data_IF_039015099375
#
_entry.id   IF_039015099375
#
_cell.length_a   1.000
_cell.length_b   1.000
_cell.length_c   1.000
_cell.angle_alpha   90.00
_cell.angle_beta   90.00
_cell.angle_gamma   90.00
#
_symmetry.space_group_name_H-M   'P 1'
#
loop_
_entity.id
_entity.type
_entity.pdbx_description
1 polymer ?
#
# COMPACT_ATOMS: atom_id res chain seq x y z
N UNK A 1 -13.57 -15.14 13.75
CA UNK A 1 -13.80 -13.99 14.55
C UNK A 1 -12.73 -13.60 15.27
N UNK A 2 -12.18 -12.59 15.32
CA UNK A 2 -11.38 -12.09 16.54
C UNK A 2 -12.33 -11.95 17.41
N UNK A 3 -12.10 -13.14 18.73
CA UNK A 3 -13.09 -12.33 20.17
C UNK A 3 -12.59 -11.44 20.43
N UNK A 4 -14.02 -11.17 20.80
CA UNK A 4 -14.62 -9.54 21.31
C UNK A 4 -13.70 -9.24 22.30
N UNK A 5 -13.04 -9.75 23.22
CA UNK A 5 -12.57 -9.71 24.30
C UNK A 5 -10.97 -9.22 23.95
N UNK A 6 -10.38 -9.80 23.12
CA UNK A 6 -8.82 -9.34 22.88
C UNK A 6 -8.78 -8.04 22.12
N UNK A 7 -9.73 -7.74 21.06
CA UNK A 7 -9.94 -6.61 20.36
C UNK A 7 -10.02 -5.75 21.81
N UNK A 8 -11.27 -5.27 22.61
CA UNK A 8 -11.12 -4.43 23.03
C UNK A 8 -10.00 -4.16 24.20
N UNK A 9 -9.25 -5.31 24.49
CA UNK A 9 -8.12 -5.29 25.24
C UNK A 9 -6.56 -4.40 24.56
N UNK A 10 -6.50 -4.46 23.13
CA UNK A 10 -5.56 -4.30 22.43
C UNK A 10 -6.28 -2.87 21.68
N UNK A 11 -7.38 -2.70 22.14
CA UNK A 11 -8.14 -1.36 20.95
C UNK A 11 -7.29 -0.18 21.11
N UNK A 12 -6.71 0.41 22.15
CA UNK A 12 -6.15 1.22 22.15
C UNK A 12 -4.73 1.53 21.23
N UNK A 13 -3.75 0.57 21.16
CA UNK A 13 -2.49 0.09 20.45
C UNK A 13 -3.18 -0.18 19.10
N UNK A 14 -4.25 -0.73 18.70
CA UNK A 14 -4.62 -1.00 16.99
C UNK A 14 -4.85 0.53 16.60
N UNK A 15 -5.80 1.35 17.65
CA UNK A 15 -6.62 2.74 16.95
C UNK A 15 -5.37 3.75 16.80
N UNK A 16 -4.26 3.82 17.90
CA UNK A 16 -2.66 4.38 17.75
C UNK A 16 -2.58 3.83 16.32
N UNK A 17 -2.12 2.92 15.82
CA UNK A 17 -1.08 2.08 14.92
C UNK A 17 -2.12 2.39 13.14
N UNK A 18 -3.74 2.58 13.48
CA UNK A 18 -4.53 2.68 12.50
C UNK A 18 -4.20 3.92 12.25
N UNK A 19 -4.26 5.12 13.06
CA UNK A 19 -3.98 6.83 12.83
C UNK A 19 -2.96 7.29 12.58
N UNK A 20 -1.79 5.88 13.04
CA UNK A 20 -0.10 6.37 11.89
C UNK A 20 -0.11 5.78 10.65
N UNK A 21 -1.08 4.88 10.21
CA UNK A 21 -1.14 4.42 8.78
C UNK A 21 -1.74 5.39 8.48
N UNK A 22 -2.76 6.18 8.61
CA UNK A 22 -3.26 7.23 8.35
C UNK A 22 -2.62 8.56 7.50
N UNK A 23 -2.29 8.76 9.18
CA UNK A 23 -1.54 10.09 8.80
C UNK A 23 -0.37 10.10 7.83
N UNK A 24 0.49 8.65 7.70
CA UNK A 24 1.22 8.60 6.72
C UNK A 24 0.79 8.66 5.61
N UNK A 25 0.07 7.75 4.68
CA UNK A 25 -0.86 7.92 3.57
C UNK A 25 -1.15 9.33 3.21
N UNK A 26 -2.17 10.49 4.00
CA UNK A 26 -2.30 11.72 4.12
C UNK A 26 -1.21 12.36 3.57
N UNK A 27 0.42 12.17 4.42
CA UNK A 27 1.25 12.78 4.31
C UNK A 27 1.96 12.87 2.71
N UNK A 28 2.05 11.48 2.49
CA UNK A 28 2.59 11.17 1.25
C UNK A 28 1.64 11.50 0.34
N UNK A 29 0.24 11.48 -0.03
CA UNK A 29 -0.48 12.20 -0.77
C UNK A 29 -0.54 13.57 -0.81
N UNK A 30 -0.30 14.21 -0.25
CA UNK A 30 -0.18 15.43 0.01
C UNK A 30 1.39 15.74 -0.24
N UNK A 31 2.03 15.23 -0.18
CA UNK A 31 3.80 15.57 -1.06
C UNK A 31 3.59 15.22 -2.44
N UNK A 32 2.50 14.44 -3.23
CA UNK A 32 2.78 13.95 -4.19
C UNK A 32 1.81 14.86 -5.17
N UNK A 33 0.57 15.40 -4.38
CA UNK A 33 -0.17 16.72 -5.26
C UNK A 33 0.58 18.07 -5.06
N UNK A 34 1.24 18.28 -3.93
CA UNK A 34 2.07 19.83 -3.76
C UNK A 34 3.56 19.58 -4.82
N UNK A 35 3.89 18.64 -4.87
CA UNK A 35 5.20 18.72 -6.08
C UNK A 35 4.55 18.85 -7.35
N UNK A 36 3.38 18.10 -7.43
CA UNK A 36 2.49 17.88 -9.33
C UNK A 36 1.98 19.31 -9.20
N UNK A 37 1.70 20.40 -8.11
CA UNK A 37 1.33 21.27 -8.33
C UNK A 37 2.55 22.43 -8.62
N UNK A 38 3.66 22.68 -8.19
CA UNK A 38 5.09 22.99 -8.60
C UNK A 38 5.12 22.96 -9.54
N UNK A 39 5.10 21.59 -9.95
CA UNK A 39 5.41 21.29 -11.64
C UNK A 39 4.55 21.58 -12.72
N UNK A 40 3.67 21.95 -12.26
CA UNK A 40 2.21 21.61 -13.32
C UNK A 40 1.44 23.05 -13.58
N UNK A 41 1.26 23.45 -12.54
CA UNK A 41 0.56 24.78 -12.27
C UNK A 41 -1.16 24.41 -12.07
N UNK A 42 -1.59 22.73 -12.22
CA UNK A 42 -2.98 22.70 -12.27
C UNK A 42 -3.64 22.48 -11.03
N UNK A 43 -5.04 22.61 -10.97
CA UNK A 43 -5.78 22.95 -9.84
C UNK A 43 -5.04 21.64 -8.98
N UNK A 44 -5.31 21.72 -7.47
CA UNK A 44 -4.99 21.09 -6.14
C UNK A 44 -6.02 19.71 -6.25
N UNK A 45 -7.97 20.31 -6.84
CA UNK A 45 -8.67 19.22 -6.98
C UNK A 45 -8.77 18.34 -8.48
N UNK A 46 -7.86 18.87 -9.43
CA UNK A 46 -7.98 17.71 -10.63
C UNK A 46 -6.63 16.77 -10.31
N UNK A 47 -5.37 17.33 -9.60
CA UNK A 47 -4.48 16.26 -9.45
C UNK A 47 -4.57 15.31 -8.25
N UNK A 48 -5.38 15.76 -7.45
CA UNK A 48 -6.31 14.71 -6.21
C UNK A 48 -6.79 13.62 -7.04
N UNK A 49 -8.14 14.06 -8.08
CA UNK A 49 -9.09 13.31 -9.05
C UNK A 49 -8.13 12.52 -9.81
N UNK A 50 -6.70 13.23 -10.86
CA UNK A 50 -6.03 12.21 -11.06
C UNK A 50 -5.06 10.63 -10.70
N UNK A 51 -4.82 11.42 -9.70
CA UNK A 51 -3.93 10.79 -8.46
C UNK A 51 -5.21 9.41 -8.02
N UNK A 52 -6.40 9.45 -7.70
CA UNK A 52 -6.82 8.46 -7.25
C UNK A 52 -7.18 7.86 -8.95
N UNK A 53 -7.46 8.10 -9.77
CA UNK A 53 -7.77 7.29 -11.27
C UNK A 53 -6.66 6.43 -11.11
N UNK A 54 -5.35 7.19 -11.08
CA UNK A 54 -3.99 6.50 -11.47
C UNK A 54 -3.86 5.51 -10.46
N UNK A 55 -4.36 5.28 -9.06
CA UNK A 55 -4.33 4.25 -8.15
C UNK A 55 -5.39 3.32 -8.46
N UNK A 56 -6.66 3.50 -9.02
CA UNK A 56 -7.35 2.75 -9.27
C UNK A 56 -7.38 1.99 -11.05
N UNK A 57 -6.72 2.30 -11.48
CA UNK A 57 -6.12 1.86 -12.74
C UNK A 57 -5.02 0.47 -12.60
N UNK A 58 -3.93 1.09 -12.18
CA UNK A 58 -2.83 0.03 -11.05
C UNK A 58 -3.79 -0.83 -10.49
N UNK A 59 -4.79 -1.01 -9.55
CA UNK A 59 -5.30 -1.83 -8.63
C UNK A 59 -5.93 -2.68 -9.77
N UNK A 60 -6.61 -1.99 -10.58
CA UNK A 60 -7.61 -3.58 -11.41
C UNK A 60 -6.85 -4.17 -12.69
N UNK A 61 -5.42 -3.14 -13.00
CA UNK A 61 -4.39 -4.03 -13.51
C UNK A 61 -3.67 -5.19 -12.72
N UNK A 62 -3.70 -4.69 -11.88
CA UNK A 62 -2.55 -5.84 -10.49
C UNK A 62 -3.86 -6.64 -10.79
N UNK A 63 -4.90 -6.34 -10.25
CA UNK A 63 -5.77 -7.65 -9.75
C UNK A 63 -6.38 -8.50 -10.85
N UNK A 64 -6.53 -7.75 -12.20
CA UNK A 64 -7.26 -8.96 -13.35
C UNK A 64 -5.67 -9.71 -13.68
N UNK A 65 -4.68 -9.26 -13.37
CA UNK A 65 -3.62 -10.11 -13.19
C UNK A 65 -3.01 -11.42 -12.17
N UNK A 66 -3.15 -10.74 -10.86
CA UNK A 66 -3.24 -11.92 -9.45
C UNK A 66 -4.24 -12.69 -9.54
N UNK A 67 -5.70 -12.71 -10.41
CA UNK A 67 -6.83 -13.33 -10.51
C UNK A 67 -6.27 -14.78 -11.82
N UNK A 68 -5.33 -14.33 -12.13
CA UNK A 68 -5.15 -15.34 -13.46
C UNK A 68 -3.93 -16.30 -12.74
N UNK A 69 -2.99 -16.29 -11.92
CA UNK A 69 -2.06 -16.74 -11.19
C UNK A 69 -2.87 -17.40 -9.51
N UNK A 70 -2.20 -18.64 -9.36
CA UNK A 70 -2.10 -19.12 -8.18
C UNK A 70 -1.24 -18.45 -6.67
N UNK A 71 -1.76 -17.84 -6.15
CA UNK A 71 -1.49 -17.58 -4.97
C UNK A 71 -0.48 -18.36 -4.35
N UNK A 72 1.04 -18.01 -3.91
CA UNK A 72 1.59 -18.38 -2.85
C UNK A 72 1.32 -17.68 -1.37
N UNK A 73 0.92 -18.96 -0.52
CA UNK A 73 0.72 -18.41 1.26
C UNK A 73 2.26 -18.54 1.95
N UNK A 74 3.75 -18.58 1.11
CA UNK A 74 4.67 -18.49 1.37
C UNK A 74 5.11 -16.77 1.95
N UNK A 75 5.42 -17.07 3.42
CA UNK A 75 5.72 -15.78 3.98
C UNK A 75 7.23 -14.60 3.05
N UNK A 76 7.95 -15.78 2.83
CA UNK A 76 9.28 -15.48 2.15
C UNK A 76 8.27 -14.85 -0.03
N UNK A 77 7.68 -15.17 0.27
CA UNK A 77 7.21 -14.51 -1.31
C UNK A 77 6.60 -12.84 -0.88
N UNK A 78 7.17 -11.66 -2.11
CA UNK A 78 6.98 -10.54 -2.17
C UNK A 78 5.78 -10.47 -2.12
N UNK A 79 4.66 -10.76 -2.77
CA UNK A 79 3.43 -10.36 -2.64
C UNK A 79 2.56 -10.29 -0.99
N UNK A 80 2.74 -11.51 -0.56
CA UNK A 80 2.65 -11.96 1.26
C UNK A 80 3.42 -11.16 1.54
N UNK A 81 4.54 -10.63 1.58
CA UNK A 81 4.97 -9.73 2.37
C UNK A 81 4.40 -8.03 2.27
N UNK A 82 4.08 -8.07 0.93
CA UNK A 82 2.93 -6.39 0.49
C UNK A 82 1.71 -6.93 1.26
N UNK A 83 0.98 -7.79 1.38
CA UNK A 83 -0.19 -8.62 2.02
C UNK A 83 0.04 -8.03 3.35
N UNK A 84 1.10 -8.58 4.12
CA UNK A 84 1.63 -8.44 5.62
C UNK A 84 1.40 -7.05 6.26
N UNK A 85 2.16 -6.39 5.21
CA UNK A 85 2.50 -4.80 5.24
C UNK A 85 1.84 -3.68 5.07
N UNK A 86 0.68 -4.31 4.22
CA UNK A 86 -0.79 -3.59 4.38
C UNK A 86 -1.17 -3.47 5.88
N UNK A 87 -1.33 -4.76 6.53
CA UNK A 87 -1.90 -4.69 8.05
C UNK A 87 -1.05 -4.03 9.01
N UNK A 88 -1.50 -3.39 10.17
CA UNK A 88 -0.74 -2.58 11.53
C UNK A 88 0.20 -3.92 11.70
N UNK A 89 1.02 -3.04 12.68
CA UNK A 89 2.14 -4.17 13.55
C UNK A 89 1.58 -5.18 13.99
N UNK A 90 0.66 -4.81 15.28
CA UNK A 90 -0.28 -5.79 15.86
C UNK A 90 -0.76 -6.82 15.31
N UNK A 91 -1.27 -6.67 14.42
CA UNK A 91 -2.01 -7.72 13.46
C UNK A 91 -0.92 -8.39 12.83
N UNK A 92 -0.11 -7.71 12.35
CA UNK A 92 0.94 -8.53 11.50
C UNK A 92 1.50 -9.62 12.54
N UNK A 93 1.90 -9.25 14.07
CA UNK A 93 2.36 -10.09 14.25
C UNK A 93 2.08 -10.88 15.40
N UNK A 94 0.50 -10.41 15.55
CA UNK A 94 0.04 -11.57 16.22
C UNK A 94 -0.96 -12.85 15.69
N UNK A 95 -0.95 -12.50 14.71
CA UNK A 95 -2.20 -13.03 13.86
C UNK A 95 -1.72 -13.09 12.35
N UNK A 96 -1.14 -13.27 12.07
CA UNK A 96 -0.02 -13.66 10.51
C UNK A 96 -0.74 -15.00 9.77
N UNK A 97 -0.53 -16.00 10.52
CA UNK A 97 -0.89 -16.61 10.22
C UNK A 97 -2.50 -17.07 9.49
N UNK A 98 -2.94 -16.28 10.63
CA UNK A 98 -4.73 -16.19 10.04
C UNK A 98 -4.63 -15.02 8.78
N UNK A 99 -3.93 -14.39 8.97
CA UNK A 99 -3.90 -13.64 7.54
C UNK A 99 -3.40 -14.13 6.34
N UNK A 100 -2.69 -14.88 6.05
CA UNK A 100 -1.62 -15.79 5.58
C UNK A 100 -3.24 -17.36 5.04
N UNK A 101 -3.66 -17.56 5.93
CA UNK A 101 -4.50 -19.14 5.58
C UNK A 101 -5.78 -19.00 5.33
N UNK A 102 -6.60 -18.14 6.47
CA UNK A 102 -7.61 -18.01 6.74
C UNK A 102 -8.70 -16.58 5.91
N UNK A 103 -8.19 -15.48 5.05
CA UNK A 103 -8.31 -14.82 4.16
C UNK A 103 -8.35 -15.40 2.70
N UNK A 104 -9.76 -15.27 2.28
CA UNK A 104 -10.08 -15.77 0.78
C UNK A 104 -8.68 -14.99 0.10
N UNK A 105 -8.20 -15.71 -0.76
CA UNK A 105 -7.22 -15.35 -2.29
C UNK A 105 -7.81 -13.82 -2.84
N UNK A 106 -8.83 -13.80 -3.29
CA UNK A 106 -9.51 -13.09 -3.91
C UNK A 106 -9.50 -11.24 -3.06
N UNK A 107 -9.51 -11.50 -1.59
CA UNK A 107 -9.35 -10.65 -0.94
C UNK A 107 -7.95 -10.25 -0.42
N UNK A 108 -7.06 -11.20 -0.40
CA UNK A 108 -5.77 -10.91 -0.38
C UNK A 108 -5.25 -10.37 -1.59
N UNK A 109 -5.41 -10.55 -3.03
CA UNK A 109 -5.13 -10.43 -4.44
C UNK A 109 -5.82 -8.39 -4.06
N UNK A 110 -6.69 -8.35 -3.63
CA UNK A 110 -7.53 -7.08 -3.75
C UNK A 110 -6.12 -5.55 -2.61
N UNK A 111 -6.56 -6.93 -1.58
CA UNK A 111 -4.92 -5.74 -0.68
C UNK A 111 -3.89 -5.59 -1.10
N UNK A 112 -3.36 -6.73 -2.26
CA UNK A 112 -2.01 -6.67 -2.31
C UNK A 112 -2.01 -5.49 -3.55
N UNK A 113 -3.20 -5.66 -4.66
CA UNK A 113 -3.03 -4.35 -5.63
C UNK A 113 -3.31 -3.04 -5.53
N UNK A 114 -4.17 -3.09 -4.24
CA UNK A 114 -4.17 -1.74 -4.22
C UNK A 114 -2.82 -1.43 -2.70
N UNK A 115 -2.21 -2.24 -2.15
CA UNK A 115 -1.03 -1.45 -1.39
C UNK A 115 0.05 -0.87 -2.53
N UNK A 116 0.85 -1.98 -3.69
CA UNK A 116 1.11 -2.13 -4.49
C UNK A 116 0.89 -0.45 -5.22
N UNK A 117 -0.29 -0.75 -5.92
CA UNK A 117 -1.14 0.59 -6.63
C UNK A 117 -0.89 1.86 -6.01
N UNK A 118 -1.24 1.84 -4.64
CA UNK A 118 -0.55 3.29 -4.39
C UNK A 118 0.75 3.57 -3.76
N UNK A 119 1.24 2.59 -3.21
CA UNK A 119 2.66 3.04 -2.99
C UNK A 119 3.39 3.40 -4.25
N UNK A 120 3.09 2.62 -5.21
CA UNK A 120 3.68 3.10 -7.18
C UNK A 120 3.43 4.32 -7.33
N UNK A 121 2.25 4.87 -7.58
CA UNK A 121 1.92 6.16 -7.61
C UNK A 121 2.55 7.15 -6.28
N UNK A 122 2.50 6.91 -4.92
CA UNK A 122 2.81 7.91 -4.77
C UNK A 122 4.66 8.00 -4.50
N UNK A 123 5.48 7.08 -4.80
CA UNK A 123 6.87 6.87 -5.33
C UNK A 123 6.99 7.47 -6.36
N UNK A 124 6.64 7.04 -7.81
CA UNK A 124 6.88 7.46 -8.98
C UNK A 124 6.35 8.47 -9.63
N UNK A 125 5.43 8.92 -8.88
CA UNK A 125 3.90 10.18 -9.38
C UNK A 125 3.46 9.90 -10.74
N UNK A 126 2.35 10.55 -11.08
CA UNK A 126 1.16 10.71 -11.45
C UNK A 126 1.57 10.28 -13.28
N UNK A 127 3.25 10.64 -13.63
CA UNK A 127 3.41 10.70 -15.06
C UNK A 127 4.15 9.37 -15.19
N UNK A 128 4.37 8.71 -14.19
CA UNK A 128 4.84 7.19 -14.67
C UNK A 128 3.85 6.54 -14.87
N UNK A 129 4.15 5.75 -16.55
CA UNK A 129 2.95 5.42 -17.35
C UNK A 129 3.69 3.61 -17.66
N UNK A 130 4.54 2.75 -17.35
CA UNK A 130 4.69 2.10 -17.82
C UNK A 130 3.54 0.74 -17.12
N UNK A 131 3.61 -0.48 -17.77
CA UNK A 131 2.73 -1.86 -17.85
C UNK A 131 3.18 -1.85 -16.06
N UNK A 132 2.33 -1.71 -14.81
CA UNK A 132 2.35 -2.12 -13.81
C UNK A 132 2.86 -3.57 -13.56
N UNK A 133 1.68 -4.45 -14.96
CA UNK A 133 1.87 -5.76 -14.33
C UNK A 133 3.55 -6.18 -14.98
N UNK A 134 3.73 -6.01 -16.20
CA UNK A 134 5.29 -6.25 -16.67
C UNK A 134 6.72 -5.83 -15.66
N UNK A 135 6.60 -5.02 -14.64
CA UNK A 135 7.26 -4.69 -14.08
C UNK A 135 7.26 -5.39 -12.45
N UNK A 136 6.02 -5.81 -12.19
CA UNK A 136 5.28 -6.23 -11.21
C UNK A 136 6.99 -7.39 -9.82
N UNK A 137 7.38 -8.11 -11.06
CA UNK A 137 8.23 -8.71 -10.30
C UNK A 137 9.47 -7.43 -9.94
N UNK A 138 10.04 -6.52 -10.56
CA UNK A 138 10.96 -5.91 -9.85
C UNK A 138 10.20 -4.74 -8.78
N UNK A 139 9.12 -4.87 -9.05
CA UNK A 139 8.25 -3.86 -7.34
C UNK A 139 7.95 -4.92 -6.72
N UNK A 140 7.43 -6.04 -6.75
CA UNK A 140 7.56 -6.77 -5.56
C UNK A 140 9.00 -7.42 -4.95
N UNK A 141 9.98 -7.24 -5.62
CA UNK A 141 11.60 -6.99 -4.90
C UNK A 141 11.98 -5.91 -4.48
N UNK A 142 11.27 -4.60 -4.61
CA UNK A 142 11.94 -2.91 -4.48
C UNK A 142 11.79 -3.48 -3.35
N UNK A 143 13.16 -3.09 -1.98
CA UNK A 143 12.54 -2.86 -0.58
C UNK A 143 11.72 -2.02 0.25
N UNK A 144 11.92 -0.47 -1.04
CA UNK A 144 10.91 0.73 -0.84
C UNK A 144 10.00 0.80 -0.75
N UNK A 145 9.33 -0.42 -1.44
CA UNK A 145 7.73 -0.91 -1.50
C UNK A 145 7.29 -2.25 -0.59
N UNK A 146 8.44 -2.67 -0.01
CA UNK A 146 8.21 -4.34 0.91
C UNK A 146 8.27 -3.52 2.15
N UNK A 147 9.39 -2.68 2.34
CA UNK A 147 9.51 -2.44 3.72
C UNK A 147 9.07 -0.68 4.07
N UNK A 148 8.17 -0.84 5.05
CA UNK A 148 7.59 0.46 5.07
C UNK A 148 8.40 1.05 6.62
N UNK A 149 9.89 0.33 7.18
CA UNK A 149 10.62 1.10 8.02
C UNK A 149 11.73 1.82 7.21
N UNK A 150 11.66 1.71 5.62
CA UNK A 150 12.73 2.57 4.75
C UNK A 150 12.35 3.20 4.47
N UNK A 151 11.00 4.18 4.90
CA UNK A 151 10.42 5.46 4.55
C UNK A 151 11.44 6.40 5.06
N UNK A 152 12.76 6.80 4.05
CA UNK A 152 13.86 7.16 4.37
C UNK A 152 13.39 8.74 4.92
N UNK A 153 14.07 9.17 5.83
CA UNK A 153 14.72 10.61 5.80
C UNK A 153 14.94 12.05 4.78
N UNK A 154 13.75 11.99 4.24
CA UNK A 154 13.62 12.76 3.36
C UNK A 154 13.25 13.96 4.28
N UNK A 155 14.31 14.80 4.82
CA UNK A 155 14.28 16.05 5.33
C UNK A 155 14.66 16.63 3.99
N UNK A 156 13.11 17.43 3.79
CA UNK A 156 13.59 18.53 2.54
C UNK A 156 13.71 19.88 3.77
N UNK A 157 14.84 20.40 3.90
CA UNK A 157 15.03 21.11 3.70
C UNK A 157 13.99 23.01 3.28
N UNK A 158 13.28 22.96 3.51
CA UNK A 158 12.56 24.45 2.90
C UNK A 158 12.92 25.90 3.32
N UNK A 159 14.23 25.88 2.37
CA UNK A 159 14.76 27.21 2.28
C UNK A 159 13.87 28.10 1.60
#
# INVERSE_FOLDING_TARGET
TVPDVDFLKNKKTLVDEFQHIIKQRARDEAMLLLRTFAETGDYLTDISERISEKINTYTYELLDYLETQELSHDESNPLMKCLLNYCPTFIRENYKEHILNNIPDTHQNAIIACYIASKMVYSKGIGWSPSIVDILPLVADDINIIDPSIDDDLSFDLD
#
